data_IF_677037046496
#
_entry.id   IF_677037046496
#
_cell.length_a   1.000
_cell.length_b   1.000
_cell.length_c   1.000
_cell.angle_alpha   90.00
_cell.angle_beta   90.00
_cell.angle_gamma   90.00
#
_symmetry.space_group_name_H-M   'P 1'
#
loop_
_entity.id
_entity.type
_entity.pdbx_description
1 polymer ?
#
# COMPACT_ATOMS: atom_id res chain seq x y z
N UNK A 1 8.86 1.57 44.40
CA UNK A 1 7.76 0.95 43.41
C UNK A 1 8.06 1.08 42.42
N UNK A 2 8.17 0.49 41.06
CA UNK A 2 8.04 0.29 39.76
C UNK A 2 7.06 1.45 39.29
N UNK A 3 6.77 2.50 38.71
CA UNK A 3 5.61 3.01 38.01
C UNK A 3 5.69 2.09 36.23
N UNK A 4 5.04 1.57 36.28
CA UNK A 4 4.87 0.71 35.11
C UNK A 4 3.94 1.62 34.13
N UNK A 5 3.29 2.27 34.66
CA UNK A 5 2.71 3.46 33.85
C UNK A 5 3.58 4.61 32.84
N UNK A 6 4.09 5.55 33.40
CA UNK A 6 5.50 6.09 33.41
C UNK A 6 6.37 5.61 32.01
N UNK A 7 6.55 3.72 32.53
CA UNK A 7 7.69 3.28 31.40
C UNK A 7 6.73 2.89 30.01
N UNK A 8 5.92 2.81 29.95
CA UNK A 8 4.52 2.71 29.06
C UNK A 8 4.74 3.94 28.28
N UNK A 9 4.27 4.89 28.67
CA UNK A 9 3.92 6.33 28.21
C UNK A 9 5.49 6.66 27.59
N UNK A 10 6.91 6.66 27.85
CA UNK A 10 7.78 6.48 27.57
C UNK A 10 8.19 5.65 26.47
N UNK A 11 7.60 4.55 26.49
CA UNK A 11 7.90 3.19 25.04
C UNK A 11 6.80 3.72 24.47
N UNK A 12 5.99 4.21 24.65
CA UNK A 12 4.88 4.73 23.52
C UNK A 12 5.43 6.12 22.85
N UNK A 13 5.78 6.61 23.47
CA UNK A 13 6.36 7.96 23.09
C UNK A 13 7.70 7.89 21.63
N UNK A 14 7.81 6.89 22.54
CA UNK A 14 9.52 6.65 21.52
C UNK A 14 9.24 5.99 20.26
N UNK A 15 8.01 4.55 20.58
CA UNK A 15 7.75 4.47 18.99
C UNK A 15 6.46 5.58 18.43
N UNK A 16 5.81 6.18 18.95
CA UNK A 16 5.27 6.96 17.90
C UNK A 16 6.52 8.16 17.15
N UNK A 17 7.32 8.46 17.90
CA UNK A 17 8.56 9.37 17.60
C UNK A 17 9.50 9.18 16.24
N UNK A 18 9.26 7.17 16.37
CA UNK A 18 10.15 6.50 15.34
C UNK A 18 9.16 6.31 14.00
N UNK A 19 7.82 6.04 14.64
CA UNK A 19 6.41 6.11 13.40
C UNK A 19 6.37 7.51 13.26
N UNK A 20 6.83 8.67 13.40
CA UNK A 20 6.97 9.96 12.79
C UNK A 20 7.30 9.99 11.32
N UNK A 21 6.79 10.89 10.64
CA UNK A 21 7.00 11.12 8.73
C UNK A 21 8.81 12.04 9.17
N UNK A 22 9.27 12.40 10.02
CA UNK A 22 10.43 12.84 10.41
C UNK A 22 11.08 11.99 10.86
N UNK A 23 10.57 10.75 11.36
CA UNK A 23 11.42 10.23 12.72
C UNK A 23 11.95 8.87 11.90
N UNK A 24 12.59 7.88 12.52
CA UNK A 24 13.43 6.79 11.63
C UNK A 24 12.52 5.97 11.07
N UNK A 25 11.49 6.17 10.25
CA UNK A 25 10.15 5.78 9.33
C UNK A 25 11.20 5.43 8.27
N UNK A 26 10.01 4.87 7.29
CA UNK A 26 10.09 4.27 5.89
C UNK A 26 8.76 5.21 5.73
N UNK A 27 7.95 6.04 4.39
CA UNK A 27 7.57 6.03 3.60
C UNK A 27 6.72 4.78 2.58
N UNK A 28 5.81 4.21 3.46
CA UNK A 28 5.17 2.85 2.58
C UNK A 28 3.25 3.43 2.04
N UNK A 29 4.05 3.41 1.09
CA UNK A 29 2.73 3.74 -0.14
C UNK A 29 1.67 2.63 -0.28
N UNK A 30 0.54 2.67 0.35
CA UNK A 30 -0.36 1.34 0.38
C UNK A 30 -1.24 1.89 -1.21
N UNK A 31 -1.05 0.98 -2.32
CA UNK A 31 -1.99 0.97 -3.07
C UNK A 31 -3.42 0.08 -3.00
N UNK A 32 -4.63 0.68 -3.05
CA UNK A 32 -5.82 0.19 -2.76
C UNK A 32 -6.49 -0.58 -4.83
N UNK A 33 -5.81 -0.29 -5.69
CA UNK A 33 -5.96 -0.75 -6.96
C UNK A 33 -7.17 0.10 -7.34
N UNK A 34 -7.78 0.19 -8.49
CA UNK A 34 -9.00 0.44 -9.24
C UNK A 34 -10.10 0.63 -7.92
N UNK A 35 -10.39 1.72 -7.35
CA UNK A 35 -11.22 2.24 -6.26
C UNK A 35 -12.34 2.49 -6.67
N UNK A 36 -12.19 3.47 -8.11
CA UNK A 36 -13.00 4.75 -8.73
C UNK A 36 -13.14 4.36 -10.10
N UNK A 37 -14.05 4.40 -11.16
CA UNK A 37 -14.18 4.36 -12.44
C UNK A 37 -14.70 5.02 -12.78
N UNK A 38 -14.20 6.52 -13.35
CA UNK A 38 -14.75 7.28 -14.35
C UNK A 38 -15.27 7.17 -15.53
N UNK A 39 -16.25 7.69 -15.98
CA UNK A 39 -16.67 7.29 -17.85
C UNK A 39 -15.56 8.07 -18.44
N UNK A 40 -14.79 7.55 -19.63
CA UNK A 40 -14.27 7.65 -20.38
C UNK A 40 -14.37 8.99 -21.06
N UNK A 41 -13.27 10.11 -21.25
CA UNK A 41 -13.62 11.40 -21.77
C UNK A 41 -13.83 11.25 -23.11
N UNK A 42 -13.10 10.32 -23.57
CA UNK A 42 -13.31 10.58 -25.19
C UNK A 42 -14.14 9.11 -26.00
N UNK A 43 -14.96 8.30 -25.06
CA UNK A 43 -16.06 8.04 -25.93
C UNK A 43 -17.41 8.14 -25.16
N UNK A 44 -18.52 7.57 -25.67
CA UNK A 44 -20.18 7.27 -25.02
C UNK A 44 -19.52 5.87 -24.85
N UNK A 45 -19.82 5.96 -23.30
CA UNK A 45 -20.63 5.36 -22.80
C UNK A 45 -21.62 3.77 -23.13
N UNK A 46 -22.35 3.12 -23.34
CA UNK A 46 -23.11 2.23 -23.37
C UNK A 46 -23.69 1.65 -21.98
N UNK A 47 -24.52 1.91 -21.36
CA UNK A 47 -25.12 1.36 -20.31
C UNK A 47 -25.55 -0.16 -20.63
N UNK A 48 -26.44 -0.60 -21.45
CA UNK A 48 -26.73 -1.57 -21.55
C UNK A 48 -25.93 -2.95 -21.66
N UNK A 49 -24.75 -2.45 -22.67
CA UNK A 49 -23.40 -3.50 -23.19
C UNK A 49 -21.78 -3.31 -21.94
N UNK A 50 -22.47 -2.13 -21.25
CA UNK A 50 -21.46 -1.73 -19.82
C UNK A 50 -19.73 -1.36 -20.59
N UNK A 51 -19.80 -0.61 -21.46
CA UNK A 51 -18.49 -0.39 -22.08
C UNK A 51 -18.95 0.70 -23.29
N UNK A 52 -17.56 0.67 -23.91
CA UNK A 52 -17.78 1.77 -25.27
C UNK A 52 -18.70 1.50 -26.27
N UNK A 53 -19.13 2.45 -26.80
CA UNK A 53 -20.03 2.59 -27.23
C UNK A 53 -19.75 2.45 -29.07
N UNK A 54 -18.05 2.72 -29.21
CA UNK A 54 -17.34 2.78 -30.29
C UNK A 54 -17.75 3.82 -31.10
N UNK A 55 -17.75 5.05 -30.14
CA UNK A 55 -18.15 6.55 -30.71
C UNK A 55 -17.63 7.61 -29.88
N UNK A 56 -17.42 8.07 -30.43
CA UNK A 56 -16.38 9.73 -30.36
C UNK A 56 -16.71 10.42 -29.48
N UNK A 57 -16.86 11.15 -28.24
CA UNK A 57 -17.33 12.16 -27.72
C UNK A 57 -16.85 13.65 -27.96
N UNK A 58 -17.69 14.65 -28.73
CA UNK A 58 -16.83 15.59 -29.06
C UNK A 58 -16.16 16.33 -28.23
N UNK A 59 -15.09 16.85 -28.12
CA UNK A 59 -14.12 17.38 -27.19
C UNK A 59 -13.32 16.59 -26.19
N UNK A 60 -13.61 15.53 -26.85
CA UNK A 60 -12.33 14.29 -26.27
C UNK A 60 -10.81 14.55 -26.51
N UNK A 61 -10.06 13.84 -25.81
CA UNK A 61 -8.70 13.94 -26.27
C UNK A 61 -8.04 13.52 -27.39
N UNK A 62 -8.73 11.98 -27.86
CA UNK A 62 -8.58 11.80 -29.21
C UNK A 62 -9.59 11.42 -29.90
N UNK A 63 -10.09 11.89 -31.22
CA UNK A 63 -10.85 11.79 -32.36
C UNK A 63 -10.48 10.43 -32.74
N UNK A 64 -11.33 9.46 -33.38
CA UNK A 64 -11.31 8.51 -33.30
C UNK A 64 -12.68 8.12 -34.48
N UNK A 65 -13.08 7.08 -35.29
CA UNK A 65 -13.99 6.90 -36.42
C UNK A 65 -15.04 5.96 -35.88
N UNK A 66 -16.36 5.92 -35.97
CA UNK A 66 -17.54 5.47 -35.56
C UNK A 66 -17.00 3.78 -35.89
N UNK A 67 -17.46 2.91 -34.74
CA UNK A 67 -17.48 1.28 -35.23
C UNK A 67 -16.07 1.06 -34.24
N UNK A 68 -15.02 2.24 -34.53
CA UNK A 68 -13.46 1.87 -33.83
C UNK A 68 -13.61 1.81 -32.12
N UNK A 69 -12.64 0.89 -32.03
CA UNK A 69 -12.42 1.32 -30.84
C UNK A 69 -11.68 2.30 -29.93
N UNK A 70 -12.33 2.66 -28.89
CA UNK A 70 -11.59 3.69 -28.53
C UNK A 70 -10.11 3.88 -28.01
N UNK A 71 -9.15 4.55 -28.81
CA UNK A 71 -7.76 4.57 -28.26
C UNK A 71 -7.65 4.97 -27.24
N UNK A 72 -8.45 5.66 -26.28
CA UNK A 72 -8.38 6.29 -24.57
C UNK A 72 -8.26 4.90 -23.66
N UNK A 73 -9.66 4.37 -23.60
CA UNK A 73 -10.02 3.53 -22.51
C UNK A 73 -9.93 1.89 -23.59
N UNK A 74 -9.59 1.44 -24.57
CA UNK A 74 -9.39 0.52 -25.36
C UNK A 74 -10.87 0.16 -25.24
N UNK A 75 -11.85 0.61 -25.90
CA UNK A 75 -12.99 0.04 -25.40
C UNK A 75 -13.90 -0.25 -24.13
N UNK A 76 -13.25 -0.08 -23.85
CA UNK A 76 -13.45 -0.39 -22.04
C UNK A 76 -14.34 0.57 -21.53
N UNK A 77 -14.74 1.95 -22.00
CA UNK A 77 -15.63 3.05 -21.93
C UNK A 77 -15.42 3.74 -20.39
N UNK A 78 -14.84 3.17 -19.48
CA UNK A 78 -14.41 4.03 -18.34
C UNK A 78 -12.53 3.87 -18.44
N UNK A 79 -11.74 4.84 -17.05
CA UNK A 79 -10.89 4.74 -17.09
C UNK A 79 -10.76 4.29 -15.50
N UNK A 80 -9.92 3.62 -14.54
CA UNK A 80 -9.49 3.09 -13.57
C UNK A 80 -8.59 4.14 -13.21
N UNK A 81 -9.26 4.83 -11.77
CA UNK A 81 -8.33 5.50 -11.20
C UNK A 81 -7.35 4.48 -10.06
N UNK A 82 -6.64 4.99 -9.55
CA UNK A 82 -5.95 3.88 -8.44
C UNK A 82 -5.81 4.96 -7.28
N UNK A 83 -6.34 4.78 -6.30
CA UNK A 83 -5.75 5.57 -4.91
C UNK A 83 -4.34 4.84 -4.43
N UNK A 84 -4.01 5.63 -3.65
CA UNK A 84 -3.15 5.56 -2.52
C UNK A 84 -2.71 6.27 -1.44
N UNK A 85 -2.32 5.78 -0.78
CA UNK A 85 -2.47 6.60 1.11
C UNK A 85 -0.97 6.12 1.82
N UNK A 86 0.16 7.25 1.87
CA UNK A 86 1.06 6.96 2.55
C UNK A 86 0.94 6.90 3.95
N UNK A 87 1.70 5.65 4.23
CA UNK A 87 1.56 5.59 5.95
C UNK A 87 3.09 5.38 6.13
N UNK A 88 3.39 5.61 7.64
CA UNK A 88 4.91 5.64 8.15
C UNK A 88 4.92 4.72 8.92
N UNK A 89 6.11 3.75 9.08
CA UNK A 89 6.14 2.54 9.46
C UNK A 89 7.63 2.44 9.18
N UNK A 90 7.90 1.34 10.46
CA UNK A 90 9.36 0.99 11.16
C UNK A 90 9.45 -0.29 10.02
N UNK A 91 11.09 0.11 8.81
CA UNK A 91 10.88 -1.83 8.26
C UNK A 91 11.91 -1.89 8.63
N UNK A 92 11.78 -3.18 9.17
CA UNK A 92 13.03 -4.12 9.53
C UNK A 92 12.91 -5.68 8.15
N UNK A 93 13.95 -5.24 6.86
CA UNK A 93 14.97 -6.12 6.51
C UNK A 93 15.28 -6.97 6.87
N UNK A 94 15.84 -7.14 8.25
CA UNK A 94 16.25 -8.24 8.51
C UNK A 94 15.29 -9.09 9.92
N UNK A 95 14.13 -9.44 9.77
CA UNK A 95 13.45 -9.61 10.71
C UNK A 95 13.45 -10.73 11.84
N UNK A 96 14.85 -11.01 11.19
CA UNK A 96 15.08 -12.71 12.18
C UNK A 96 16.77 -12.24 12.85
N UNK A 97 17.31 -10.73 12.54
CA UNK A 97 18.28 -10.94 13.37
C UNK A 97 17.42 -9.69 15.05
N UNK A 98 16.34 -9.07 14.72
CA UNK A 98 15.77 -8.49 16.26
C UNK A 98 15.39 -9.70 17.21
N UNK A 99 14.97 -10.87 16.97
CA UNK A 99 14.63 -11.91 17.51
C UNK A 99 15.82 -13.26 17.31
N UNK A 100 16.61 -13.74 18.09
CA UNK A 100 17.63 -15.02 17.58
C UNK A 100 16.27 -16.36 17.49
N UNK A 101 15.68 -16.95 16.30
CA UNK A 101 15.18 -17.95 16.13
C UNK A 101 16.49 -18.73 15.68
N UNK A 102 16.58 -20.00 16.13
CA UNK A 102 17.58 -20.65 16.01
C UNK A 102 18.00 -20.99 14.35
N UNK A 103 19.57 -21.25 14.07
CA UNK A 103 19.27 -21.55 13.03
C UNK A 103 19.67 -22.75 12.36
N UNK A 104 18.49 -22.55 11.30
CA UNK A 104 17.51 -23.57 10.99
C UNK A 104 16.58 -23.69 9.75
N UNK A 105 16.57 -22.18 9.41
CA UNK A 105 15.56 -21.93 8.05
C UNK A 105 16.17 -21.31 6.79
N UNK A 106 16.52 -22.12 6.35
CA UNK A 106 16.55 -21.51 4.63
C UNK A 106 16.08 -20.52 4.27
N UNK A 107 16.58 -19.04 4.08
CA UNK A 107 16.01 -18.03 4.24
C UNK A 107 14.83 -18.11 2.89
N UNK A 108 13.60 -17.92 2.55
CA UNK A 108 12.82 -18.07 1.17
C UNK A 108 12.92 -16.13 0.70
N UNK A 109 13.89 -15.65 0.20
CA UNK A 109 13.62 -14.64 -0.98
C UNK A 109 12.61 -13.55 -0.49
N UNK A 110 12.96 -12.76 -0.02
CA UNK A 110 11.86 -11.53 0.02
C UNK A 110 10.86 -10.51 0.85
N UNK A 111 11.23 -11.52 2.35
CA UNK A 111 10.00 -11.46 2.94
C UNK A 111 10.85 -9.56 3.56
N UNK A 112 9.43 -8.54 4.26
CA UNK A 112 10.01 -7.42 5.25
C UNK A 112 8.78 -7.54 6.46
N UNK A 113 9.42 -6.93 7.27
CA UNK A 113 8.31 -6.99 8.76
C UNK A 113 8.28 -5.27 9.18
N UNK A 114 7.10 -4.64 9.03
CA UNK A 114 7.19 -3.55 9.41
C UNK A 114 5.86 -3.09 10.61
N UNK A 115 6.58 -2.32 11.51
CA UNK A 115 5.99 -1.75 12.65
C UNK A 115 5.31 -0.56 12.22
N UNK A 116 4.09 -0.43 12.57
CA UNK A 116 2.95 0.70 12.44
C UNK A 116 1.77 0.90 13.39
N UNK A 117 0.87 2.06 13.26
CA UNK A 117 0.02 2.39 14.14
C UNK A 117 -0.82 1.51 13.69
N UNK A 118 -1.84 1.13 15.35
CA UNK A 118 -3.41 0.18 15.10
C UNK A 118 -4.64 1.05 13.90
N UNK A 119 -4.37 2.79 14.58
CA UNK A 119 -5.51 3.05 13.35
C UNK A 119 -4.99 2.70 12.23
N UNK A 120 -3.62 2.27 11.15
CA UNK A 120 -4.03 2.05 10.06
C UNK A 120 -4.47 0.77 9.90
N UNK A 121 -4.52 -0.42 10.68
CA UNK A 121 -4.90 -1.74 10.42
C UNK A 121 -5.92 -2.14 9.01
N UNK A 122 -7.12 -1.20 8.88
CA UNK A 122 -8.12 -0.89 7.44
C UNK A 122 -7.44 -0.78 6.84
N UNK A 123 -6.53 -0.18 6.76
CA UNK A 123 -5.70 0.68 5.30
C UNK A 123 -4.67 -0.86 4.99
N UNK A 124 -4.55 -1.27 6.17
CA UNK A 124 -3.53 -2.00 5.85
C UNK A 124 -4.02 -3.44 4.91
N UNK A 125 -4.69 -4.05 5.66
CA UNK A 125 -6.01 -4.92 5.39
C UNK A 125 -5.97 -4.86 3.76
N UNK A 126 -6.89 -3.93 3.32
CA UNK A 126 -7.66 -3.17 1.95
C UNK A 126 -6.45 -2.89 0.97
N UNK A 127 -5.19 -2.66 1.25
CA UNK A 127 -4.19 -2.55 0.58
C UNK A 127 -3.81 -3.86 -0.63
N UNK A 128 -4.47 -3.79 -2.17
CA UNK A 128 -3.13 -4.91 -2.81
C UNK A 128 -1.95 -5.08 -2.56
N UNK A 129 -1.29 -3.80 -2.49
CA UNK A 129 0.21 -3.35 -2.68
C UNK A 129 0.64 -2.59 -1.91
N UNK A 130 1.96 -2.39 -1.22
CA UNK A 130 2.51 -1.73 -0.69
C UNK A 130 3.92 -1.18 -1.38
N UNK A 131 4.22 -0.17 -1.71
CA UNK A 131 5.55 0.41 -1.81
C UNK A 131 6.76 1.09 -1.32
N UNK A 132 7.55 0.80 -0.81
CA UNK A 132 8.61 1.26 -0.19
C UNK A 132 9.51 2.39 -0.64
N UNK A 133 9.55 3.46 0.06
CA UNK A 133 10.08 4.51 -0.41
C UNK A 133 11.40 5.38 -0.01
N UNK A 134 12.37 4.94 -0.80
CA UNK A 134 13.42 5.05 -0.56
C UNK A 134 14.02 7.08 -0.69
N UNK A 135 14.42 8.01 -0.27
CA UNK A 135 14.94 8.81 -0.30
C UNK A 135 15.81 9.01 -1.59
N UNK A 136 16.37 8.48 -2.11
CA UNK A 136 17.40 8.46 -3.19
C UNK A 136 17.25 7.43 -4.31
N UNK A 137 16.03 7.11 -4.40
CA UNK A 137 15.66 6.32 -5.64
C UNK A 137 14.78 6.67 -6.40
N UNK A 138 14.48 7.45 -7.66
CA UNK A 138 13.78 7.95 -8.59
C UNK A 138 12.81 7.70 -9.01
N UNK A 139 12.70 6.02 -9.25
CA UNK A 139 12.03 5.10 -10.59
C UNK A 139 11.92 3.83 -10.38
N UNK A 140 12.13 2.99 -9.32
CA UNK A 140 11.47 1.52 -8.97
C UNK A 140 11.37 1.41 -7.08
N UNK A 141 10.15 1.51 -6.96
CA UNK A 141 9.99 1.25 -4.99
C UNK A 141 9.55 -0.48 -5.35
N UNK A 142 10.43 -0.98 -4.50
CA UNK A 142 10.15 -2.69 -4.88
C UNK A 142 8.45 -2.65 -4.14
N UNK A 143 7.83 -3.40 -4.49
CA UNK A 143 6.71 -4.15 -4.17
C UNK A 143 6.19 -5.16 -3.43
N UNK A 144 5.37 -4.86 -2.37
CA UNK A 144 5.21 -6.13 -1.47
C UNK A 144 3.44 -6.19 -1.36
N UNK A 145 3.30 -7.76 -1.25
CA UNK A 145 1.86 -7.86 -0.98
C UNK A 145 2.10 -8.61 0.49
N UNK A 146 0.71 -8.00 1.17
CA UNK A 146 0.72 -8.07 3.21
C UNK A 146 0.26 -10.29 2.54
N UNK A 147 1.73 -10.45 3.95
CA UNK A 147 1.62 -11.94 4.12
C UNK A 147 0.84 -12.66 5.01
N UNK A 148 0.36 -11.90 6.07
CA UNK A 148 -0.44 -12.13 7.22
C UNK A 148 -0.93 -11.68 7.82
N UNK A 149 -2.28 -11.54 8.21
CA UNK A 149 -2.59 -11.05 9.38
C UNK A 149 -2.02 -9.86 10.79
N UNK A 150 -2.09 -8.44 10.50
CA UNK A 150 -1.12 -7.77 11.37
C UNK A 150 -1.75 -8.06 12.51
N UNK A 151 -0.36 -8.15 13.55
CA UNK A 151 -0.91 -8.45 14.60
C UNK A 151 -0.76 -7.52 15.51
N UNK A 152 -1.33 -7.15 16.38
CA UNK A 152 -1.68 -6.15 18.26
C UNK A 152 -0.27 -6.05 18.53
N UNK A 153 0.48 -5.34 18.52
CA UNK A 153 2.08 -5.16 20.11
C UNK A 153 1.70 -4.11 20.89
N UNK A 154 2.43 -3.87 21.82
CA UNK A 154 2.54 -3.19 23.25
C UNK A 154 2.98 -3.57 24.18
N UNK A 155 3.26 -3.07 25.15
CA UNK A 155 3.46 -3.20 26.49
C UNK A 155 2.28 -3.45 27.60
N UNK A 156 1.37 -3.90 27.06
CA UNK A 156 -0.33 -3.92 27.55
C UNK A 156 -1.29 -3.26 27.16
N UNK A 157 -1.19 -2.15 26.01
CA UNK A 157 -2.26 -1.44 25.21
C UNK A 157 -2.17 -1.77 23.69
N UNK A 158 -1.69 -2.64 23.32
CA UNK A 158 -1.72 -2.83 21.75
C UNK A 158 -1.74 -1.55 21.00
N UNK A 159 -1.24 -0.60 21.32
CA UNK A 159 -1.09 0.52 20.08
C UNK A 159 -0.28 0.66 18.83
N UNK A 160 0.11 -0.45 18.61
CA UNK A 160 1.12 -0.80 17.59
C UNK A 160 0.50 -2.41 16.69
N UNK A 161 1.04 -2.34 15.37
CA UNK A 161 0.75 -3.69 14.57
C UNK A 161 2.21 -3.94 14.13
N UNK A 162 2.24 -5.41 14.21
CA UNK A 162 3.24 -6.39 13.56
C UNK A 162 2.98 -6.86 11.90
N UNK A 163 3.37 -6.12 11.09
CA UNK A 163 2.95 -6.83 9.51
C UNK A 163 4.03 -7.13 9.48
N UNK A 164 3.76 -8.87 8.25
CA UNK A 164 4.72 -8.57 7.89
C UNK A 164 4.35 -9.10 6.12
N UNK A 165 4.77 -8.34 4.70
CA UNK A 165 5.24 -8.36 4.00
C UNK A 165 5.63 -9.35 2.74
N UNK A 166 5.61 -9.91 1.71
CA UNK A 166 6.06 -10.38 0.55
C UNK A 166 6.01 -10.15 -0.34
N UNK A 167 7.78 -9.31 -1.10
CA UNK A 167 7.82 -9.30 -2.24
C UNK A 167 7.48 -9.96 -3.48
N UNK A 168 6.42 -9.10 -4.41
CA UNK A 168 6.28 -9.51 -5.14
C UNK A 168 7.27 -10.12 -6.11
N UNK A 169 7.64 -11.02 -6.38
CA UNK A 169 8.20 -11.91 -7.95
C UNK A 169 7.01 -11.13 -9.35
N UNK A 170 7.67 -10.51 -9.83
CA UNK A 170 6.89 -10.07 -10.91
C UNK A 170 6.81 -11.13 -11.98
#
# INVERSE_FOLDING_TARGET
MVDFNALRSVYNAQIDSMLANDGLSSECRLNFGVTKRDLCPNCIYDVNLKKSASKYKNGGPTPFALGMLCPYCNGVGYIGNESTLSVYMAVIWDYKQWITTPDNIENPNGFVQCIGKKSDLQYLRQAKDMSIVYPFSDHYFPKFQLYAEPTPCGLGDNNYLVSMWKKNSG
#
